data_IF_248130451366
#
_entry.id   IF_248130451366
#
_cell.length_a   1.000
_cell.length_b   1.000
_cell.length_c   1.000
_cell.angle_alpha   90.00
_cell.angle_beta   90.00
_cell.angle_gamma   90.00
#
_symmetry.space_group_name_H-M   'P 1'
#
loop_
_entity.id
_entity.type
_entity.pdbx_description
1 polymer ?
#
# COMPACT_ATOMS: atom_id res chain seq x y z
N UNK A 1 -0.97 3.86 20.97
CA UNK A 1 -2.10 4.73 20.97
C UNK A 1 -2.86 4.36 19.33
N UNK A 2 -4.20 3.54 19.60
CA UNK A 2 -5.13 3.78 18.36
C UNK A 2 -5.29 4.92 17.55
N UNK A 3 -5.50 5.07 16.63
CA UNK A 3 -5.87 5.82 15.51
C UNK A 3 -6.68 4.97 14.72
N UNK A 4 -7.77 5.80 13.99
CA UNK A 4 -8.70 5.43 13.07
C UNK A 4 -9.49 6.41 12.33
N UNK A 5 -9.17 6.29 11.15
CA UNK A 5 -10.01 7.55 9.68
C UNK A 5 -10.32 6.60 8.84
N UNK A 6 -11.84 6.71 8.52
CA UNK A 6 -12.74 6.04 8.03
C UNK A 6 -12.43 4.06 8.54
N UNK A 7 -12.06 3.74 7.59
CA UNK A 7 -11.88 2.04 7.55
C UNK A 7 -10.76 2.10 7.83
N UNK A 8 -9.55 3.04 8.14
CA UNK A 8 -8.00 2.46 8.33
C UNK A 8 -8.16 2.63 9.84
N UNK A 9 -6.94 2.21 10.13
CA UNK A 9 -7.11 2.10 11.69
C UNK A 9 -5.56 1.80 11.85
N UNK A 10 -4.91 2.29 12.66
CA UNK A 10 -3.31 2.01 13.36
C UNK A 10 -3.29 2.60 14.36
N UNK A 11 -1.96 1.39 15.53
CA UNK A 11 -1.50 1.58 16.28
C UNK A 11 0.34 2.41 16.29
N UNK A 12 0.17 3.67 17.14
CA UNK A 12 1.20 5.05 17.12
C UNK A 12 2.59 3.65 17.34
N UNK A 13 2.49 2.41 18.58
CA UNK A 13 3.26 1.89 19.21
C UNK A 13 3.89 0.46 17.74
N UNK A 14 3.09 0.34 16.80
CA UNK A 14 2.94 -0.50 15.89
C UNK A 14 3.83 -0.11 14.59
N UNK A 15 4.06 -0.78 13.29
CA UNK A 15 4.39 -0.18 12.35
C UNK A 15 3.34 -0.21 11.01
N UNK A 16 2.29 -0.69 11.17
CA UNK A 16 0.81 -0.91 10.24
C UNK A 16 -0.64 -0.50 10.34
N UNK A 17 -0.80 0.35 9.67
CA UNK A 17 -2.28 0.82 8.90
C UNK A 17 -2.96 -0.39 8.58
N UNK A 18 -3.72 -0.85 8.82
CA UNK A 18 -4.80 -1.50 8.31
C UNK A 18 -5.55 -1.13 7.93
N UNK A 19 -6.43 -1.24 6.57
CA UNK A 19 -7.55 -1.27 6.21
C UNK A 19 -8.67 -2.20 7.19
N UNK A 20 -9.56 -1.70 7.77
CA UNK A 20 -10.24 -2.75 8.48
C UNK A 20 -11.33 -3.59 7.68
N UNK A 21 -11.90 -3.02 6.73
CA UNK A 21 -12.90 -3.54 5.45
C UNK A 21 -12.42 -4.62 4.96
N UNK A 22 -11.14 -4.55 4.27
CA UNK A 22 -10.39 -5.43 3.14
C UNK A 22 -9.50 -6.11 4.27
N UNK A 23 -8.72 -5.61 5.05
CA UNK A 23 -7.73 -6.56 5.73
C UNK A 23 -6.05 -6.09 4.98
N UNK A 24 -6.62 -5.17 4.29
CA UNK A 24 -5.00 -4.73 3.21
C UNK A 24 -4.56 -3.96 4.19
N UNK A 25 -2.89 -3.89 4.32
CA UNK A 25 -2.04 -3.36 4.85
C UNK A 25 -1.32 -2.44 4.45
N UNK A 26 -0.94 -1.24 5.44
CA UNK A 26 -0.04 -0.23 4.58
C UNK A 26 1.28 -0.04 5.60
N UNK A 27 2.51 0.09 5.30
CA UNK A 27 3.55 0.60 6.35
C UNK A 27 3.06 1.87 6.64
N UNK A 28 3.37 2.26 8.17
CA UNK A 28 3.41 3.27 8.82
C UNK A 28 4.52 4.66 8.10
N UNK A 29 3.92 5.60 7.76
CA UNK A 29 4.70 6.84 6.95
C UNK A 29 6.49 6.95 7.61
N UNK A 30 6.20 6.55 8.69
CA UNK A 30 8.14 6.27 9.58
C UNK A 30 8.63 5.29 9.77
N UNK A 31 7.55 4.48 9.51
CA UNK A 31 8.27 2.90 10.20
C UNK A 31 9.53 2.35 9.09
N UNK A 32 10.24 3.24 8.07
CA UNK A 32 11.78 3.00 7.84
C UNK A 32 11.91 3.96 6.84
N UNK A 33 13.12 4.04 6.77
CA UNK A 33 14.16 4.87 5.95
C UNK A 33 14.74 4.78 4.73
N UNK A 34 14.33 4.40 3.57
CA UNK A 34 15.14 3.51 2.36
C UNK A 34 14.67 4.54 0.83
N UNK A 35 15.98 4.89 0.09
CA UNK A 35 15.89 4.92 -1.34
C UNK A 35 14.74 4.59 -1.90
N UNK A 36 14.78 4.82 -2.90
CA UNK A 36 14.32 3.70 -4.04
C UNK A 36 14.73 2.77 -4.38
N UNK A 37 15.99 2.63 -4.45
CA UNK A 37 17.21 1.01 -4.47
C UNK A 37 17.21 0.02 -3.87
N UNK A 38 16.77 0.60 -2.53
CA UNK A 38 17.00 -0.03 -1.61
C UNK A 38 15.84 -0.46 -1.04
N UNK A 39 14.56 0.30 -0.96
CA UNK A 39 13.13 0.01 -1.27
C UNK A 39 12.62 -1.31 -2.15
N UNK A 40 13.26 -1.15 -3.50
CA UNK A 40 13.32 -2.68 -4.72
C UNK A 40 13.98 -3.57 -3.54
N UNK A 41 15.25 -3.37 -3.26
CA UNK A 41 15.80 -5.12 -2.68
C UNK A 41 14.77 -4.86 -1.21
N UNK A 42 14.61 -4.39 -0.40
CA UNK A 42 13.66 -4.40 0.69
C UNK A 42 12.57 -5.42 0.23
N UNK A 43 11.94 -5.34 -0.72
CA UNK A 43 10.30 -5.77 -1.00
C UNK A 43 11.08 -6.97 -1.62
N UNK A 44 11.77 -7.49 -2.77
CA UNK A 44 12.20 -8.48 -3.30
C UNK A 44 12.11 -9.89 -2.33
N UNK A 45 12.57 -10.68 -3.00
CA UNK A 45 12.10 -11.97 -2.60
C UNK A 45 14.12 -12.33 -1.02
N UNK A 46 13.46 -12.36 -0.08
CA UNK A 46 14.69 -12.56 1.04
C UNK A 46 14.95 -10.98 1.35
N UNK A 47 14.51 -9.93 0.99
CA UNK A 47 14.31 -8.82 1.74
C UNK A 47 13.53 -8.50 2.91
N UNK A 48 13.83 -7.00 3.65
CA UNK A 48 13.13 -7.10 5.16
C UNK A 48 11.65 -7.20 5.17
N UNK A 49 11.31 -6.78 4.25
CA UNK A 49 9.85 -6.37 2.92
C UNK A 49 9.45 -7.54 2.12
N UNK A 50 9.85 -8.86 2.21
CA UNK A 50 9.23 -9.63 1.25
C UNK A 50 8.07 -9.95 1.99
N UNK A 51 7.46 -9.88 0.00
CA UNK A 51 5.75 -9.70 0.74
C UNK A 51 5.11 -8.78 0.76
N UNK A 52 6.13 -7.96 0.71
CA UNK A 52 5.03 -6.39 0.91
C UNK A 52 5.02 -5.69 -0.97
N UNK A 53 4.49 -4.68 -1.60
CA UNK A 53 4.32 -4.36 -2.75
C UNK A 53 4.40 -2.50 -2.55
N UNK A 54 5.27 -1.94 -3.91
CA UNK A 54 5.20 -0.60 -3.68
C UNK A 54 3.90 -0.19 -4.39
N UNK A 55 3.35 0.72 -3.49
CA UNK A 55 1.94 1.04 -4.14
C UNK A 55 2.34 1.74 -5.50
N UNK A 56 0.84 2.00 -6.19
CA UNK A 56 0.65 2.56 -7.75
C UNK A 56 -0.30 3.61 -7.34
N UNK A 57 -0.73 4.41 -8.25
CA UNK A 57 -1.47 5.13 -8.36
C UNK A 57 -3.00 4.63 -7.90
N UNK A 58 -3.25 3.32 -8.33
CA UNK A 58 -4.80 2.96 -8.18
C UNK A 58 -4.82 2.36 -6.72
N UNK A 59 -3.40 1.68 -5.78
CA UNK A 59 -3.42 1.50 -4.06
C UNK A 59 -3.29 2.95 -3.50
N UNK A 60 -2.43 3.72 -4.37
CA UNK A 60 -2.89 5.73 -3.25
C UNK A 60 -4.45 5.92 -3.25
N UNK A 61 -4.68 5.83 -4.37
CA UNK A 61 -6.55 6.15 -4.49
C UNK A 61 -7.60 5.47 -3.42
N UNK A 62 -7.44 4.08 -3.64
CA UNK A 62 -7.40 3.02 -2.61
C UNK A 62 -7.45 3.34 -0.77
N UNK A 63 -5.89 3.75 -1.06
CA UNK A 63 -5.68 4.36 0.25
C UNK A 63 -6.45 5.61 0.92
N UNK A 64 -6.67 6.35 -0.17
CA UNK A 64 -6.90 7.69 0.83
C UNK A 64 -8.35 7.51 0.77
N UNK A 65 -9.41 6.90 -0.20
CA UNK A 65 -10.85 6.59 -0.22
C UNK A 65 -10.79 5.52 0.89
N UNK A 66 -9.89 4.68 1.68
CA UNK A 66 -9.87 4.57 2.63
C UNK A 66 -10.34 5.10 4.22
N UNK A 67 -9.39 5.69 3.99
CA UNK A 67 -9.22 7.16 5.21
C UNK A 67 -10.70 7.82 5.27
N UNK A 68 -11.19 8.28 4.36
CA UNK A 68 -12.61 9.09 4.20
C UNK A 68 -13.47 7.90 4.54
N UNK A 69 -13.43 6.86 4.30
CA UNK A 69 -14.52 5.70 5.11
C UNK A 69 -15.52 5.57 3.43
N UNK A 70 -16.85 4.95 3.77
CA UNK A 70 -17.95 5.02 3.05
C UNK A 70 -18.70 6.64 2.43
N UNK A 71 -18.04 7.43 3.05
CA UNK A 71 -18.70 8.89 2.96
C UNK A 71 -18.05 9.77 2.04
N UNK A 72 -17.05 9.01 1.02
CA UNK A 72 -16.95 10.17 0.39
C UNK A 72 -16.39 8.88 -1.03
N UNK A 73 -16.74 9.54 -1.88
CA UNK A 73 -16.52 9.06 -3.69
C UNK A 73 -15.56 9.61 -3.68
N UNK A 74 -14.36 9.28 -4.36
CA UNK A 74 -12.69 9.58 -4.59
C UNK A 74 -12.68 10.69 -4.65
N UNK A 75 -12.14 11.65 -3.51
CA UNK A 75 -12.06 13.05 -3.79
C UNK A 75 -10.86 13.67 -4.42
N UNK A 76 -10.00 12.59 -5.03
CA UNK A 76 -8.85 13.07 -5.74
C UNK A 76 -9.39 12.36 -7.62
N UNK A 77 -10.35 11.81 -7.91
CA UNK A 77 -10.49 11.21 -8.59
C UNK A 77 -10.28 12.08 -9.96
N UNK A 78 -10.20 13.38 -10.15
CA UNK A 78 -10.46 14.58 -11.11
C UNK A 78 -8.99 14.51 -12.09
N UNK A 79 -8.24 13.82 -12.05
CA UNK A 79 -7.29 13.33 -13.51
C UNK A 79 -6.44 14.66 -13.42
N UNK A 80 -6.22 15.50 -12.19
CA UNK A 80 -5.66 17.03 -12.26
C UNK A 80 -4.01 16.81 -12.30
N UNK A 81 -3.29 16.14 -13.45
CA UNK A 81 -2.07 15.82 -13.89
C UNK A 81 -1.37 17.04 -13.13
N UNK A 82 -1.27 17.72 -12.96
CA UNK A 82 0.07 18.28 -13.10
C UNK A 82 -0.22 19.92 -11.63
N UNK A 83 -1.45 19.82 -10.90
CA UNK A 83 -1.56 20.27 -9.70
C UNK A 83 -1.67 19.81 -8.35
N UNK A 84 -1.87 20.27 -7.27
CA UNK A 84 -1.80 19.41 -5.99
C UNK A 84 -2.97 19.68 -5.47
N UNK A 85 -4.09 18.73 -6.55
CA UNK A 85 -5.50 18.39 -6.18
C UNK A 85 -5.90 18.22 -4.50
N UNK A 86 -6.82 18.75 -4.23
CA UNK A 86 -7.26 18.34 -2.84
C UNK A 86 -8.27 17.66 -2.55
N UNK A 87 -7.91 16.84 -2.16
CA UNK A 87 -9.13 15.24 -2.04
C UNK A 87 -10.07 15.20 -0.39
N UNK A 88 -10.30 16.51 0.33
CA UNK A 88 -10.96 16.85 1.43
C UNK A 88 -10.32 16.95 2.48
N UNK A 89 -10.90 16.66 3.39
CA UNK A 89 -10.64 17.33 4.96
C UNK A 89 -10.84 16.11 6.08
N UNK A 90 -9.85 15.36 6.67
CA UNK A 90 -10.47 14.24 7.80
C UNK A 90 -10.94 14.79 8.66
N UNK A 91 -12.06 14.75 9.78
CA UNK A 91 -12.28 14.64 10.47
C UNK A 91 -11.83 14.00 11.90
N UNK A 92 -11.57 14.74 12.71
CA UNK A 92 -10.39 14.62 14.25
C UNK A 92 -9.17 14.13 13.46
N UNK A 93 -8.35 14.41 12.51
CA UNK A 93 -7.27 13.74 12.16
C UNK A 93 -6.28 14.48 13.11
N UNK A 94 -5.37 13.80 13.13
CA UNK A 94 -3.68 14.28 14.57
C UNK A 94 -2.37 14.46 13.29
N UNK A 95 -2.05 15.32 13.42
CA UNK A 95 -0.75 15.26 12.74
C UNK A 95 0.24 14.27 13.10
N UNK A 96 0.66 13.48 12.34
CA UNK A 96 1.84 12.22 13.08
C UNK A 96 0.69 10.74 12.92
N UNK A 97 -0.60 10.76 12.57
CA UNK A 97 -1.38 9.85 13.20
C UNK A 97 -1.01 8.53 12.00
N UNK A 98 -0.56 8.85 11.31
CA UNK A 98 0.06 7.66 10.61
C UNK A 98 1.35 7.15 10.55
N UNK A 99 1.95 8.01 10.79
CA UNK A 99 3.41 8.45 11.09
C UNK A 99 3.49 9.63 10.50
N UNK A 100 4.94 10.40 11.20
CA UNK A 100 5.37 11.65 11.01
C UNK A 100 6.39 11.29 9.92
N UNK A 101 6.31 12.47 8.86
CA UNK A 101 6.97 12.29 7.57
C UNK A 101 7.43 13.67 7.32
N UNK A 102 8.43 13.70 6.26
CA UNK A 102 9.20 15.22 6.38
C UNK A 102 9.05 15.97 6.71
N UNK A 103 8.31 16.78 7.02
CA UNK A 103 8.30 18.43 8.09
C UNK A 103 7.30 18.48 8.90
N UNK A 104 7.47 19.15 9.89
CA UNK A 104 6.59 19.74 11.02
C UNK A 104 5.18 19.06 11.01
N UNK A 105 4.51 19.84 9.80
CA UNK A 105 2.82 19.60 10.08
C UNK A 105 2.05 19.15 8.67
N UNK A 106 3.00 18.45 8.23
CA UNK A 106 2.87 17.74 6.72
C UNK A 106 3.21 16.30 6.51
N UNK A 107 2.42 15.77 6.72
CA UNK A 107 3.24 14.34 6.68
C UNK A 107 3.02 13.86 5.29
N UNK A 108 3.96 13.07 4.07
CA UNK A 108 4.02 12.89 2.78
C UNK A 108 4.18 11.49 2.72
N UNK A 109 3.83 10.78 2.13
CA UNK A 109 3.83 9.31 1.38
C UNK A 109 4.42 9.43 0.12
N UNK A 110 5.09 8.67 -0.75
CA UNK A 110 5.43 8.97 -2.09
C UNK A 110 4.72 7.18 -2.79
N UNK A 111 4.26 7.24 -3.88
CA UNK A 111 3.85 6.40 -4.80
C UNK A 111 4.46 6.12 -5.87
N UNK A 112 4.01 5.01 -6.83
CA UNK A 112 4.44 5.25 -8.26
C UNK A 112 3.69 5.52 -9.04
N UNK A 113 3.66 6.73 -10.05
CA UNK A 113 2.46 6.95 -10.89
C UNK A 113 2.02 6.40 -12.04
N UNK A 114 1.01 6.01 -12.30
CA UNK A 114 0.95 5.10 -13.63
C UNK A 114 0.68 6.78 -14.94
N UNK A 115 0.25 7.83 -14.21
CA UNK A 115 0.03 8.57 -15.09
C UNK A 115 1.54 9.08 -15.96
N UNK A 116 2.54 8.90 -15.03
CA UNK A 116 3.56 9.25 -15.54
C UNK A 116 3.82 10.41 -16.15
N UNK A 117 4.49 11.46 -16.33
CA UNK A 117 4.35 13.05 -17.05
C UNK A 117 5.75 12.98 -17.59
N UNK A 118 6.26 12.86 -18.96
CA UNK A 118 6.99 13.76 -19.52
C UNK A 118 7.32 15.11 -19.69
N UNK A 119 7.99 15.65 -18.77
CA UNK A 119 8.46 16.95 -18.55
C UNK A 119 9.78 17.45 -19.63
N UNK A 120 10.20 18.32 -19.42
CA UNK A 120 11.23 18.89 -19.92
C UNK A 120 12.59 18.41 -19.16
N UNK A 121 12.44 17.78 -18.20
CA UNK A 121 13.44 17.28 -17.86
C UNK A 121 13.34 15.52 -17.65
N UNK A 122 12.27 14.76 -18.33
CA UNK A 122 12.04 13.34 -18.50
C UNK A 122 10.49 13.20 -17.47
N UNK A 123 10.62 11.57 -17.69
CA UNK A 123 8.90 11.35 -17.08
C UNK A 123 9.58 11.68 -15.48
N UNK A 124 8.42 11.99 -15.11
CA UNK A 124 8.15 11.80 -13.19
C UNK A 124 7.16 11.01 -13.05
N UNK A 125 8.00 9.31 -12.53
CA UNK A 125 6.95 8.07 -12.28
C UNK A 125 6.78 8.60 -11.05
N UNK A 126 6.56 9.57 -9.59
CA UNK A 126 6.74 9.54 -8.58
C UNK A 126 5.91 10.47 -8.21
N UNK A 127 4.67 9.85 -8.03
CA UNK A 127 3.47 10.54 -6.79
C UNK A 127 3.39 11.07 -5.23
N UNK A 128 3.37 11.85 -5.26
CA UNK A 128 3.04 12.07 -3.71
C UNK A 128 1.48 12.36 -2.94
N UNK A 129 1.34 11.90 -1.76
CA UNK A 129 -0.10 12.46 -1.30
C UNK A 129 0.24 12.77 -0.01
N UNK A 130 -0.18 14.01 0.62
CA UNK A 130 0.20 15.04 1.52
C UNK A 130 -0.87 14.88 3.01
N UNK A 131 -0.67 15.03 4.45
CA UNK A 131 -1.74 14.76 5.23
C UNK A 131 -1.51 16.28 5.96
N UNK A 132 -2.26 17.14 5.94
CA UNK A 132 -1.86 18.56 7.14
C UNK A 132 -2.47 18.11 7.95
N UNK A 133 -1.66 18.93 8.93
CA UNK A 133 -1.67 19.09 10.65
C UNK A 133 -3.71 19.14 11.06
N UNK A 134 -3.91 20.35 9.58
CA UNK A 134 -5.23 20.40 9.94
C UNK A 134 -6.41 19.38 9.11
N UNK A 135 -5.80 18.12 9.08
CA UNK A 135 -6.40 16.97 8.28
C UNK A 135 -6.87 17.54 6.62
N UNK A 136 -6.22 18.61 6.14
CA UNK A 136 -6.53 18.68 4.68
C UNK A 136 -5.32 17.42 4.28
N UNK A 137 -6.37 16.39 3.30
CA UNK A 137 -5.31 15.30 2.29
C UNK A 137 -5.20 16.07 0.83
N UNK A 138 -4.00 16.01 0.18
CA UNK A 138 -3.76 16.41 -0.97
C UNK A 138 -2.80 15.78 -1.62
N UNK A 139 -3.49 15.66 -3.19
CA UNK A 139 -2.49 14.49 -3.84
C UNK A 139 -1.80 15.35 -4.82
N UNK A 140 -0.57 14.61 -5.39
CA UNK A 140 -0.12 15.06 -6.71
C UNK A 140 0.03 13.80 -7.37
N UNK A 141 -0.14 13.77 -8.50
CA UNK A 141 0.02 12.74 -9.42
C UNK A 141 1.42 12.33 -10.00
N UNK A 142 2.07 13.07 -10.71
CA UNK A 142 3.10 13.44 -11.20
C UNK A 142 3.76 14.43 -10.81
N UNK A 143 4.29 14.29 -9.41
CA UNK A 143 4.99 15.14 -8.71
C UNK A 143 6.64 15.70 -9.00
N UNK A 144 7.35 14.18 -9.14
CA UNK A 144 9.26 14.33 -9.52
C UNK A 144 9.32 13.12 -9.87
N UNK A 145 11.06 13.38 -9.96
CA UNK A 145 12.08 11.88 -10.20
C UNK A 145 12.15 11.02 -9.03
N UNK A 146 12.77 10.01 -9.06
CA UNK A 146 13.61 9.20 -8.19
C UNK A 146 14.59 9.94 -7.73
N UNK A 147 15.19 10.44 -8.43
CA UNK A 147 16.57 11.00 -7.75
C UNK A 147 16.14 12.44 -7.13
N UNK A 148 14.97 13.06 -7.25
CA UNK A 148 14.60 14.19 -6.29
C UNK A 148 13.65 13.54 -5.33
N UNK A 149 12.57 12.44 -5.17
CA UNK A 149 12.85 11.51 -3.98
C UNK A 149 13.74 11.09 -3.56
N UNK A 150 14.94 10.37 -4.01
CA UNK A 150 15.95 9.91 -3.05
C UNK A 150 16.70 11.41 -2.37
N UNK A 151 16.56 12.76 -2.97
CA UNK A 151 16.84 14.02 -1.90
C UNK A 151 16.40 14.77 -0.83
N UNK A 152 14.85 14.18 -0.98
CA UNK A 152 14.16 14.74 -0.21
C UNK A 152 13.62 13.66 1.27
N UNK A 153 14.97 13.05 1.79
CA UNK A 153 15.80 12.30 2.76
C UNK A 153 16.11 12.44 4.04
N UNK A 154 16.23 13.92 4.50
CA UNK A 154 16.67 14.17 6.14
C UNK A 154 15.75 15.35 6.23
N UNK A 155 15.42 16.12 7.66
CA UNK A 155 15.80 14.86 8.18
C UNK A 155 14.01 13.79 8.95
N UNK A 156 13.63 13.90 7.60
CA UNK A 156 12.30 13.28 8.01
C UNK A 156 11.94 12.79 6.43
N UNK A 157 12.66 11.75 6.07
CA UNK A 157 12.19 11.18 4.46
C UNK A 157 11.01 11.22 3.71
N UNK A 158 10.62 11.20 2.89
CA UNK A 158 9.32 11.11 2.18
C UNK A 158 9.46 8.88 2.14
N UNK A 159 8.67 8.60 2.61
CA UNK A 159 8.94 6.86 1.88
C UNK A 159 8.09 6.85 0.65
N UNK A 160 8.42 5.56 -0.02
CA UNK A 160 7.06 5.18 -0.82
C UNK A 160 6.21 4.04 0.21
N UNK A 161 4.88 4.35 0.09
CA UNK A 161 4.05 3.67 0.41
C UNK A 161 4.13 2.06 0.64
N UNK A 162 4.32 1.40 1.06
CA UNK A 162 4.22 -0.24 1.14
C UNK A 162 2.78 -0.72 1.54
N UNK A 163 2.36 -1.71 0.35
CA UNK A 163 0.85 -2.54 1.20
C UNK A 163 1.56 -3.68 0.69
N UNK A 164 0.50 -4.44 1.80
CA UNK A 164 0.05 -5.98 1.14
C UNK A 164 -1.38 -6.31 1.16
N UNK A 165 -1.62 -7.13 0.66
CA UNK A 165 -3.18 -7.37 1.15
C UNK A 165 -3.06 -8.03 2.00
N UNK A 166 -4.24 -8.48 2.34
CA UNK A 166 -4.88 -8.83 3.69
C UNK A 166 -4.47 -10.68 2.71
N UNK A 167 -3.42 -11.26 4.08
CA UNK A 167 -3.18 -12.67 3.58
C UNK A 167 -4.65 -12.98 3.38
N UNK A 168 -4.88 -13.71 2.12
CA UNK A 168 -6.33 -14.53 1.77
C UNK A 168 -5.94 -16.13 2.86
N UNK A 169 -7.10 -15.91 3.77
CA UNK A 169 -6.94 -16.77 4.70
C UNK A 169 -6.65 -18.49 3.96
N UNK A 170 -5.21 -18.43 4.34
CA UNK A 170 -4.83 -19.61 3.96
C UNK A 170 -6.26 -20.87 3.24
N UNK A 171 -6.96 -20.77 2.91
CA UNK A 171 -8.43 -21.75 2.54
C UNK A 171 -7.36 -23.13 2.34
N UNK A 172 -7.09 -23.91 3.47
CA UNK A 172 -6.59 -25.27 3.59
C UNK A 172 -6.90 -25.81 2.07
N UNK A 173 -6.20 -26.37 1.36
CA UNK A 173 -6.69 -27.09 0.31
C UNK A 173 -8.10 -28.00 0.42
N UNK A 174 -9.31 -28.01 -0.17
CA UNK A 174 -10.23 -28.90 -0.14
C UNK A 174 -10.46 -30.28 -0.34
N UNK A 175 -10.28 -30.92 0.78
CA UNK A 175 -10.11 -32.71 0.85
C UNK A 175 -10.65 -33.03 -0.52
N UNK A 176 -11.55 -32.24 -1.32
CA UNK A 176 -11.73 -32.65 -2.45
C UNK A 176 -10.15 -33.48 -3.41
N UNK A 177 -9.35 -32.48 -3.36
CA UNK A 177 -8.13 -32.99 -4.23
C UNK A 177 -7.52 -34.37 -3.43
N UNK A 178 -7.33 -34.29 -2.42
CA UNK A 178 -7.04 -35.39 -1.93
C UNK A 178 -7.78 -36.80 -1.98
N UNK A 179 -9.22 -36.46 -1.99
CA UNK A 179 -10.27 -37.76 -2.50
C UNK A 179 -10.13 -37.92 -3.85
N UNK A 180 -9.57 -36.96 -4.79
CA UNK A 180 -9.56 -37.46 -6.25
C UNK A 180 -8.40 -38.54 -6.38
N UNK A 181 -7.22 -37.80 -5.64
CA UNK A 181 -5.83 -39.03 -5.57
C UNK A 181 -5.92 -39.65 -5.23
N UNK A 182 -7.32 -40.10 -4.20
CA UNK A 182 -7.10 -41.85 -3.44
C UNK A 182 -8.41 -42.44 -3.96
N UNK A 183 -9.08 -41.49 -5.24
CA UNK A 183 -10.02 -42.36 -6.09
C UNK A 183 -9.49 -43.08 -7.26
N UNK A 184 -8.01 -42.17 -7.81
CA UNK A 184 -7.17 -42.88 -9.28
C UNK A 184 -6.63 -43.79 -8.26
N UNK A 185 -6.01 -44.19 -7.25
CA UNK A 185 -5.30 -45.25 -6.29
C UNK A 185 -5.99 -46.35 -6.28
N UNK A 186 -7.49 -45.94 -6.14
CA UNK A 186 -8.56 -47.22 -6.01
C UNK A 186 -8.91 -47.80 -6.71
N UNK A 187 -8.44 -47.22 -7.99
CA UNK A 187 -8.92 -47.76 -9.29
C UNK A 187 -7.84 -48.66 -9.91
N UNK A 188 -6.52 -48.54 -9.64
CA UNK A 188 -5.25 -49.46 -10.10
C UNK A 188 -5.49 -50.71 -9.10
N UNK A 189 -6.20 -50.56 -8.21
CA UNK A 189 -5.82 -51.98 -7.43
C UNK A 189 -6.53 -53.36 -7.96
N UNK A 190 -7.84 -52.93 -8.56
CA UNK A 190 -8.83 -54.03 -8.91
C UNK A 190 -8.98 -54.63 -10.27
N UNK A 191 -7.65 -54.62 -10.19
CA UNK A 191 -7.29 -55.18 -11.37
C UNK A 191 -6.31 -56.74 -11.46
N UNK A 192 -5.90 -57.24 -10.32
CA UNK A 192 -5.64 -58.12 -10.30
C UNK A 192 -6.19 -59.00 -9.24
N UNK A 193 -6.96 -60.22 -9.39
CA UNK A 193 -7.27 -61.51 -9.11
C UNK A 193 -8.01 -62.30 -9.98
N UNK A 194 -7.51 -63.00 -10.82
CA UNK A 194 -8.66 -63.82 -11.28
C UNK A 194 -7.58 -65.62 -10.97
N UNK A 195 -7.72 -66.15 -10.50
CA UNK A 195 -6.80 -67.44 -10.60
C UNK A 195 -7.62 -68.78 -11.87
N UNK A 196 -6.34 -69.27 -12.45
CA UNK A 196 -6.97 -70.64 -12.71
C UNK A 196 -5.15 -70.98 -12.75
#
# INVERSE_FOLDING_TARGET
>A
MIYSFGDLSTDVDGSVITNTVTGRQYLRFDSFNLTYAETLLAVDSGGIYSGWSIADSGINDDFINAAFGQQGENPCSTGADYALENCGTLSGWQDGAFGASYVGNLDYYAYLSTVGRTGPGGTNPIGITEFAASGRVSEYEAWSSIANLDSNFSPRPINLLLYREASDIEVPEPASVLLLTFALFGLTVRKIRQPQ
#
